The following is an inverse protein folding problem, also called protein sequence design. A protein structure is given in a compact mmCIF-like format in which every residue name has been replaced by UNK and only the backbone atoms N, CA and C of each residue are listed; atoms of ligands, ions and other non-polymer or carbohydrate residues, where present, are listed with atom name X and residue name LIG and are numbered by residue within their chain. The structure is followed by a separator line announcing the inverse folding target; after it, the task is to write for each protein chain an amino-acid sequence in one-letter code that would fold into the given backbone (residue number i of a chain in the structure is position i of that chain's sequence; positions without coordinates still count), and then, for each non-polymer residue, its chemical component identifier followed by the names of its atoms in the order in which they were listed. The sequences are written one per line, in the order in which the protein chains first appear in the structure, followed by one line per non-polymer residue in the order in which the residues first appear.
data_IF_279038879407
#
_entry.id   IF_279038879407
#
_cell.length_a   1.000
_cell.length_b   1.000
_cell.length_c   1.000
_cell.angle_alpha   90.00
_cell.angle_beta   90.00
_cell.angle_gamma   90.00
#
_symmetry.space_group_name_H-M   'P 1'
#
loop_
_entity.id
_entity.type
_entity.pdbx_description
1 polymer ?
#
# COMPACT_ATOMS: atom_id res chain seq x y z
N UNK A 1 -14.33 25.33 20.29
CA UNK A 1 -14.81 24.26 19.78
C UNK A 1 -15.75 24.86 18.95
N UNK A 2 -15.69 24.45 17.25
CA UNK A 2 -17.05 25.12 16.42
C UNK A 2 -17.23 24.13 15.58
N UNK A 3 -18.62 23.63 15.62
CA UNK A 3 -19.30 22.46 14.66
C UNK A 3 -18.82 22.73 13.42
N UNK A 4 -18.29 22.80 12.62
CA UNK A 4 -17.78 22.99 11.40
C UNK A 4 -16.10 22.81 11.51
N UNK A 5 -15.31 23.33 12.70
CA UNK A 5 -13.63 22.90 12.94
C UNK A 5 -13.92 20.92 12.86
N UNK A 6 -15.05 20.73 14.34
CA UNK A 6 -15.07 19.78 14.50
C UNK A 6 -15.41 18.62 13.48
N UNK A 7 -16.24 18.86 12.27
CA UNK A 7 -16.64 18.53 11.05
C UNK A 7 -15.57 17.89 10.49
N UNK A 8 -14.89 19.39 10.33
CA UNK A 8 -13.43 18.89 9.34
C UNK A 8 -12.28 18.39 10.03
N UNK A 9 -12.08 18.01 11.27
CA UNK A 9 -11.39 17.43 12.20
C UNK A 9 -11.85 15.75 11.53
N UNK A 10 -12.95 15.46 12.02
CA UNK A 10 -13.52 14.11 11.48
C UNK A 10 -13.29 13.71 10.15
N UNK A 11 -13.80 14.73 9.25
CA UNK A 11 -13.67 14.03 7.93
C UNK A 11 -12.14 13.71 7.49
N UNK A 12 -11.44 14.59 7.80
CA UNK A 12 -9.30 14.34 7.78
C UNK A 12 -9.45 13.29 8.88
N UNK A 13 -9.90 12.76 9.77
CA UNK A 13 -9.36 11.82 10.13
C UNK A 13 -9.46 10.26 10.02
N UNK A 14 -10.85 10.27 9.38
CA UNK A 14 -11.47 9.45 8.59
C UNK A 14 -10.58 9.41 6.75
N UNK A 15 -10.74 10.23 6.38
CA UNK A 15 -9.91 10.16 4.86
C UNK A 15 -8.49 9.49 5.26
N UNK A 16 -7.83 10.10 6.30
CA UNK A 16 -6.19 9.46 6.63
C UNK A 16 -6.47 8.26 7.22
N UNK A 17 -7.71 7.36 7.69
CA UNK A 17 -7.93 5.74 7.76
C UNK A 17 -8.01 5.37 6.66
N UNK A 18 -9.14 5.95 6.20
CA UNK A 18 -9.07 4.95 4.67
C UNK A 18 -7.94 4.86 3.32
N UNK A 19 -7.32 5.72 3.35
CA UNK A 19 -6.39 5.80 2.60
C UNK A 19 -5.21 4.43 3.41
N UNK A 20 -4.60 4.73 4.67
CA UNK A 20 -3.58 4.00 5.31
C UNK A 20 -4.05 2.64 4.62
N UNK A 21 -5.59 2.19 4.88
CA UNK A 21 -5.96 0.69 4.75
C UNK A 21 -5.86 0.84 3.47
N UNK A 22 -6.21 1.62 2.18
CA UNK A 22 -5.81 0.80 0.41
C UNK A 22 -4.56 0.94 0.60
N UNK A 23 -3.18 1.42 1.12
CA UNK A 23 -1.86 1.96 1.05
C UNK A 23 -1.54 0.23 0.93
N UNK A 24 -0.51 -0.21 -0.13
CA UNK A 24 0.52 -0.97 0.26
C UNK A 24 0.92 -0.98 1.08
N UNK A 25 1.30 -1.88 2.33
CA UNK A 25 2.28 -1.75 3.39
C UNK A 25 3.27 -1.94 3.33
N UNK A 26 4.09 -2.34 2.29
CA UNK A 26 5.08 -2.79 1.30
C UNK A 26 5.54 -1.56 0.19
N UNK A 27 6.89 -0.71 -0.26
CA UNK A 27 7.08 -0.45 -1.23
C UNK A 27 7.50 -1.91 -2.07
N UNK A 28 7.19 -1.65 -3.49
CA UNK A 28 7.65 -2.78 -3.93
C UNK A 28 9.11 -2.71 -3.70
N UNK A 29 10.09 -3.92 -3.38
CA UNK A 29 11.12 -4.14 -3.25
C UNK A 29 11.90 -3.45 -4.72
N UNK A 30 13.01 -3.13 -4.39
CA UNK A 30 14.15 -3.05 -5.35
C UNK A 30 14.43 -3.91 -5.82
N UNK A 31 14.49 -4.74 -7.04
CA UNK A 31 14.90 -6.19 -7.46
C UNK A 31 15.83 -5.50 -8.91
N UNK A 32 17.32 -6.16 -8.70
CA UNK A 32 17.94 -5.72 -9.47
C UNK A 32 17.08 -6.75 -10.89
N UNK A 33 17.90 -6.56 -11.73
CA UNK A 33 17.65 -7.10 -13.45
C UNK A 33 17.90 -8.34 -12.92
N UNK A 34 19.34 -9.39 -12.73
CA UNK A 34 19.42 -10.14 -12.48
C UNK A 34 18.45 -11.03 -11.57
N UNK A 35 17.77 -10.31 -10.13
CA UNK A 35 16.83 -11.07 -9.37
C UNK A 35 15.34 -11.02 -10.02
N UNK A 36 15.41 -10.24 -11.15
CA UNK A 36 14.00 -9.99 -11.82
C UNK A 36 13.53 -11.71 -12.38
N UNK A 37 14.93 -12.12 -13.30
CA UNK A 37 14.93 -13.00 -14.34
C UNK A 37 15.07 -14.24 -13.38
N UNK A 38 15.36 -14.27 -12.11
CA UNK A 38 15.25 -15.37 -11.29
C UNK A 38 13.64 -15.91 -10.74
N UNK A 39 13.37 -14.81 -9.98
CA UNK A 39 11.39 -14.69 -9.72
C UNK A 39 10.95 -14.79 -10.52
N UNK A 40 10.90 -14.39 -12.15
CA UNK A 40 10.18 -15.14 -13.01
C UNK A 40 10.29 -16.58 -13.41
N UNK A 41 11.40 -17.25 -13.67
CA UNK A 41 12.20 -18.47 -13.24
C UNK A 41 11.20 -19.61 -11.86
N UNK A 42 11.28 -18.73 -10.87
CA UNK A 42 10.88 -19.56 -9.49
C UNK A 42 9.49 -19.54 -9.85
N UNK A 43 9.31 -18.35 -10.27
CA UNK A 43 6.93 -18.20 -9.91
C UNK A 43 6.27 -18.91 -11.09
N UNK A 44 6.99 -19.18 -12.24
CA UNK A 44 6.77 -20.30 -13.22
C UNK A 44 6.78 -21.72 -12.74
N UNK A 45 7.35 -22.30 -11.45
CA UNK A 45 7.85 -23.76 -10.97
C UNK A 45 6.62 -23.79 -9.94
N UNK A 46 5.69 -23.01 -9.57
CA UNK A 46 4.98 -23.12 -8.08
C UNK A 46 3.32 -23.34 -8.57
N UNK A 47 3.12 -23.44 -10.21
CA UNK A 47 1.55 -23.56 -10.84
C UNK A 47 1.71 -25.40 -10.46
N UNK A 48 1.99 -26.08 -10.01
CA UNK A 48 1.28 -27.64 -10.34
C UNK A 48 0.91 -28.13 -9.21
#
# INVERSE_FOLDING_TARGET
MNRRKKINQLLKANAKKASAKLAPKTKDKYISKADRLKLEVESSQDTN
#
